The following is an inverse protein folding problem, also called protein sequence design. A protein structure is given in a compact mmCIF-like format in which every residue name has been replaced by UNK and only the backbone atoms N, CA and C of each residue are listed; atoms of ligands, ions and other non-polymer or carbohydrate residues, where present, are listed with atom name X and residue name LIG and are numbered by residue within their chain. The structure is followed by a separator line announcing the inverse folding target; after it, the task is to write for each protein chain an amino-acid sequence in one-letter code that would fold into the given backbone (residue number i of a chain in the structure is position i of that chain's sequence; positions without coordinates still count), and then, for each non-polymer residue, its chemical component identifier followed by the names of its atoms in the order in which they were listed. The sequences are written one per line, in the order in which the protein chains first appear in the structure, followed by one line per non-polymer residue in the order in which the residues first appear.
data_IF_422354861530
#
_entry.id   IF_422354861530
#
_cell.length_a   1.000
_cell.length_b   1.000
_cell.length_c   1.000
_cell.angle_alpha   90.00
_cell.angle_beta   90.00
_cell.angle_gamma   90.00
#
_symmetry.space_group_name_H-M   'P 1'
#
loop_
_entity.id
_entity.type
_entity.pdbx_description
1 polymer ?
#
# COMPACT_ATOMS: atom_id res chain seq x y z
N UNK A 1 -12.38 -14.70 -56.81
CA UNK A 1 -13.60 -14.52 -55.69
C UNK A 1 -13.73 -15.29 -54.82
N UNK A 2 -14.14 -15.55 -53.60
CA UNK A 2 -14.79 -16.50 -52.52
C UNK A 2 -13.89 -17.30 -51.59
N UNK A 3 -13.27 -16.59 -51.04
CA UNK A 3 -13.75 -15.77 -49.19
C UNK A 3 -13.20 -17.60 -48.37
N UNK A 4 -12.33 -16.90 -47.48
CA UNK A 4 -12.30 -17.84 -46.31
C UNK A 4 -11.69 -16.96 -45.24
N UNK A 5 -12.38 -15.93 -44.78
CA UNK A 5 -12.53 -15.39 -43.78
C UNK A 5 -13.20 -15.84 -42.53
N UNK A 6 -13.25 -17.10 -41.73
CA UNK A 6 -13.05 -17.60 -40.57
C UNK A 6 -12.80 -18.06 -39.98
N UNK A 7 -12.58 -17.78 -38.30
CA UNK A 7 -11.21 -18.12 -37.26
C UNK A 7 -10.91 -17.26 -37.13
N UNK A 8 -10.76 -15.92 -36.56
CA UNK A 8 -10.07 -14.81 -35.77
C UNK A 8 -11.17 -14.39 -34.95
N UNK A 9 -12.20 -14.71 -34.14
CA UNK A 9 -13.13 -14.04 -33.55
C UNK A 9 -13.31 -15.25 -31.93
N UNK A 10 -12.90 -15.97 -31.50
CA UNK A 10 -12.85 -16.70 -30.59
C UNK A 10 -11.88 -16.39 -29.46
N UNK A 11 -10.61 -15.94 -29.54
CA UNK A 11 -9.79 -15.81 -28.60
C UNK A 11 -9.71 -14.13 -27.54
N UNK A 12 -10.37 -13.22 -28.44
CA UNK A 12 -10.96 -11.77 -27.37
C UNK A 12 -11.88 -11.87 -26.32
N UNK A 13 -12.08 -13.23 -25.85
CA UNK A 13 -13.63 -13.04 -24.90
C UNK A 13 -12.86 -13.74 -23.68
N UNK A 14 -11.89 -14.27 -23.50
CA UNK A 14 -11.13 -14.70 -22.47
C UNK A 14 -9.82 -13.52 -21.43
N UNK A 15 -9.99 -12.48 -21.87
CA UNK A 15 -9.31 -11.51 -20.99
C UNK A 15 -10.10 -10.37 -20.11
N UNK A 16 -11.34 -10.30 -20.03
CA UNK A 16 -12.05 -9.75 -19.29
C UNK A 16 -12.81 -9.95 -18.26
N UNK A 17 -12.20 -10.62 -17.85
CA UNK A 17 -11.82 -11.44 -15.96
C UNK A 17 -11.36 -11.24 -14.90
N UNK A 18 -9.93 -11.19 -15.73
CA UNK A 18 -8.79 -11.24 -14.35
C UNK A 18 -8.13 -9.04 -14.58
N UNK A 19 -9.33 -8.77 -13.35
CA UNK A 19 -8.83 -7.68 -12.62
C UNK A 19 -7.87 -8.00 -11.65
N UNK A 20 -6.60 -8.09 -11.17
CA UNK A 20 -6.04 -8.49 -10.77
C UNK A 20 -6.38 -8.28 -9.20
N UNK A 21 -6.48 -8.85 -8.00
CA UNK A 21 -7.23 -8.03 -6.85
C UNK A 21 -6.22 -7.77 -6.27
N UNK A 22 -4.64 -8.05 -6.64
CA UNK A 22 -3.75 -7.16 -6.10
C UNK A 22 -3.95 -5.88 -6.72
N UNK A 23 -4.24 -5.11 -7.53
CA UNK A 23 -4.21 -4.19 -8.14
C UNK A 23 -5.07 -3.50 -7.40
N UNK A 24 -6.78 -3.57 -7.23
CA UNK A 24 -7.63 -3.51 -6.39
C UNK A 24 -7.36 -3.03 -5.10
N UNK A 25 -6.77 -3.99 -4.49
CA UNK A 25 -5.70 -4.17 -3.04
C UNK A 25 -4.95 -2.41 -2.85
N UNK A 26 -3.87 -2.59 -3.56
CA UNK A 26 -3.20 -1.41 -4.01
C UNK A 26 -3.83 -0.02 -4.08
N UNK A 27 -4.84 -0.22 -5.20
CA UNK A 27 -5.79 1.55 -5.22
C UNK A 27 -6.60 1.41 -3.88
N UNK A 28 -7.22 1.26 -2.94
CA UNK A 28 -7.93 0.88 -1.69
C UNK A 28 -6.69 1.57 -0.70
N UNK A 29 -5.11 0.53 -0.46
CA UNK A 29 -4.85 1.62 0.31
C UNK A 29 -3.93 2.83 -0.17
N UNK A 30 -3.39 3.25 -0.86
CA UNK A 30 -3.49 4.58 -1.94
C UNK A 30 -4.29 5.82 -1.42
N UNK A 31 -5.67 5.20 -1.26
CA UNK A 31 -6.68 6.21 -1.31
C UNK A 31 -6.71 6.21 0.32
N UNK A 32 -6.54 5.40 1.09
CA UNK A 32 -6.40 5.52 2.85
C UNK A 32 -5.40 5.93 3.16
N UNK A 33 -3.65 6.31 2.82
CA UNK A 33 -2.81 7.01 2.92
C UNK A 33 -2.30 8.43 1.98
N UNK A 34 -3.27 8.77 1.20
CA UNK A 34 -3.06 10.10 0.78
C UNK A 34 -3.35 11.23 1.56
N UNK A 35 -3.84 11.35 2.91
CA UNK A 35 -3.47 12.46 3.32
C UNK A 35 -1.93 12.66 3.98
N UNK A 36 -1.01 11.66 3.60
CA UNK A 36 0.66 11.57 3.86
C UNK A 36 1.29 12.69 2.72
N UNK A 37 0.72 13.21 1.84
CA UNK A 37 0.80 14.31 0.62
C UNK A 37 1.28 15.41 1.56
N UNK A 38 0.13 15.55 2.31
CA UNK A 38 0.40 16.53 3.55
C UNK A 38 1.23 16.72 4.23
N UNK A 39 1.87 15.79 4.55
CA UNK A 39 2.68 15.52 5.41
C UNK A 39 4.02 15.67 5.61
N UNK A 40 4.68 16.61 6.32
CA UNK A 40 6.05 17.88 6.08
C UNK A 40 7.15 16.72 5.66
N UNK A 41 7.68 15.94 6.94
CA UNK A 41 8.16 14.97 6.92
C UNK A 41 8.63 13.36 5.97
N UNK A 42 7.04 13.27 5.31
CA UNK A 42 7.19 12.33 4.42
C UNK A 42 7.79 12.49 3.09
N UNK A 43 8.50 11.84 2.93
CA UNK A 43 9.09 11.92 1.64
C UNK A 43 8.57 11.61 0.43
N UNK A 44 8.67 10.15 0.72
CA UNK A 44 7.49 9.38 -0.01
C UNK A 44 6.86 8.39 0.35
N UNK A 45 5.63 7.72 -0.27
CA UNK A 45 5.18 6.36 0.39
C UNK A 45 5.05 5.57 -1.00
N UNK A 46 4.93 3.92 -0.83
CA UNK A 46 5.05 3.51 -1.41
C UNK A 46 3.58 2.20 -0.84
N UNK A 47 2.63 2.00 -1.70
CA UNK A 47 2.22 -0.05 -1.14
C UNK A 47 2.41 -1.01 -2.33
N UNK A 48 2.67 -2.01 -1.32
CA UNK A 48 2.72 -3.42 -1.84
C UNK A 48 1.91 -3.95 -1.27
N UNK A 49 1.12 -4.76 -1.79
CA UNK A 49 0.04 -6.08 -1.40
C UNK A 49 -0.47 -4.98 -0.13
N UNK A 50 -0.45 -5.84 1.00
CA UNK A 50 -1.20 -5.23 2.45
C UNK A 50 0.25 -4.51 2.64
N UNK A 51 0.95 -3.98 2.26
CA UNK A 51 2.07 -3.30 2.67
C UNK A 51 2.08 -2.21 2.08
N UNK A 52 2.07 -0.97 3.31
CA UNK A 52 2.42 0.54 3.27
C UNK A 52 3.72 0.89 3.70
N UNK A 53 4.58 1.36 2.74
CA UNK A 53 5.93 1.72 3.67
C UNK A 53 5.90 3.49 2.93
N UNK A 54 6.57 3.98 4.73
CA UNK A 54 6.56 5.33 4.63
C UNK A 54 7.66 5.91 4.77
N UNK A 55 9.10 6.72 3.58
CA UNK A 55 10.29 6.93 3.87
C UNK A 55 9.79 8.27 4.56
N UNK A 56 10.71 8.63 5.62
CA UNK A 56 10.43 9.53 6.83
C UNK A 56 11.97 10.59 6.14
N UNK A 57 11.79 12.08 6.28
CA UNK A 57 13.23 12.79 6.50
C UNK A 57 13.56 13.36 7.94
N UNK A 58 12.61 12.37 8.47
CA UNK A 58 13.18 12.86 10.06
C UNK A 58 11.88 12.55 10.83
N UNK A 59 12.01 12.09 12.72
CA UNK A 59 10.85 11.71 13.09
C UNK A 59 10.30 12.75 13.63
N UNK A 60 9.19 13.38 12.73
CA UNK A 60 8.30 14.17 13.54
C UNK A 60 7.77 13.66 14.75
N UNK A 61 7.66 14.76 15.91
CA UNK A 61 6.53 15.08 16.86
C UNK A 61 5.67 13.78 17.31
N UNK A 62 4.95 14.02 16.14
CA UNK A 62 3.37 13.11 15.76
C UNK A 62 4.23 11.62 15.15
N UNK A 63 5.20 11.14 15.03
CA UNK A 63 5.67 9.79 13.80
C UNK A 63 4.38 8.61 14.51
N UNK A 64 4.54 8.51 15.49
CA UNK A 64 3.80 7.31 15.97
C UNK A 64 1.81 7.80 15.77
N UNK A 65 1.44 9.11 15.54
CA UNK A 65 0.58 8.89 15.27
C UNK A 65 -0.14 8.77 13.31
N UNK A 66 0.94 9.06 12.91
CA UNK A 66 1.06 9.08 11.31
C UNK A 66 0.79 7.74 10.96
N UNK A 67 1.97 6.86 11.60
CA UNK A 67 1.93 5.42 11.35
C UNK A 67 0.48 4.83 11.84
N UNK A 68 0.28 5.45 12.75
CA UNK A 68 -1.15 4.69 13.49
C UNK A 68 -2.41 4.99 12.89
N UNK A 69 -2.79 6.53 12.21
CA UNK A 69 -3.56 6.80 11.27
C UNK A 69 -3.62 5.99 9.68
N UNK A 70 -2.23 6.46 9.68
CA UNK A 70 -1.92 4.89 7.73
C UNK A 70 -2.54 3.83 8.15
N UNK A 71 -2.20 3.31 9.24
CA UNK A 71 -2.53 1.99 9.21
C UNK A 71 -4.25 1.74 9.31
N UNK A 72 -4.73 2.46 10.42
CA UNK A 72 -6.08 2.36 10.54
C UNK A 72 -7.06 2.71 9.29
N UNK A 73 -6.67 3.84 8.32
CA UNK A 73 -7.40 4.05 7.45
C UNK A 73 -7.63 3.31 6.60
N UNK A 74 -6.08 3.22 6.27
CA UNK A 74 -5.75 1.98 5.33
C UNK A 74 -6.53 0.08 5.49
N UNK A 75 -6.36 0.14 6.32
CA UNK A 75 -6.90 -1.63 6.78
C UNK A 75 -8.83 -1.18 7.40
N UNK A 76 -9.57 -0.13 7.36
CA UNK A 76 -10.69 0.34 7.45
C UNK A 76 -11.04 0.48 5.88
N UNK A 77 -10.52 1.09 4.73
CA UNK A 77 -11.07 1.01 3.55
C UNK A 77 -10.78 -0.60 2.82
N UNK A 78 -9.59 -1.21 3.00
CA UNK A 78 -9.28 -2.18 2.59
C UNK A 78 -9.93 -3.54 3.16
N UNK A 79 -10.65 -3.50 4.19
CA UNK A 79 -11.23 -4.78 4.89
C UNK A 79 -10.20 -6.26 5.24
N UNK A 80 -8.88 -5.82 5.26
CA UNK A 80 -7.93 -6.75 5.40
C UNK A 80 -6.92 -6.13 6.65
N UNK A 81 -5.78 -7.00 6.90
CA UNK A 81 -5.22 -6.71 7.34
C UNK A 81 -3.93 -5.63 6.91
N UNK A 82 -3.61 -4.68 7.56
CA UNK A 82 -2.37 -3.74 6.56
C UNK A 82 -1.09 -3.49 7.74
N UNK A 83 -0.33 -3.77 7.35
CA UNK A 83 1.29 -3.40 7.60
C UNK A 83 1.33 -2.22 7.20
N UNK A 84 2.18 -1.05 8.02
CA UNK A 84 2.35 -0.24 8.01
C UNK A 84 4.28 0.03 8.36
N UNK A 85 5.08 0.27 7.56
CA UNK A 85 6.37 0.33 7.68
C UNK A 85 7.23 1.66 7.34
N UNK A 86 7.73 2.10 8.53
CA UNK A 86 8.52 3.37 8.83
C UNK A 86 10.24 3.26 8.80
N UNK A 87 10.90 3.61 7.08
CA UNK A 87 11.99 3.51 6.88
C UNK A 87 12.57 5.06 6.84
N UNK A 88 13.37 4.95 6.64
CA UNK A 88 14.70 6.24 6.47
C UNK A 88 14.28 7.12 4.51
N UNK A 89 13.73 7.98 4.65
CA UNK A 89 13.70 8.31 3.35
C UNK A 89 14.69 8.15 2.13
N UNK A 90 16.14 7.90 2.37
CA UNK A 90 17.33 7.13 1.08
C UNK A 90 16.64 5.73 0.90
N UNK A 91 15.64 5.03 1.37
CA UNK A 91 15.79 3.54 1.66
C UNK A 91 14.42 3.47 0.64
N UNK A 92 14.23 4.19 -0.70
CA UNK A 92 13.53 4.10 -1.68
C UNK A 92 12.93 2.59 -2.28
N UNK A 93 14.37 1.71 -2.15
CA UNK A 93 14.02 0.62 -2.96
C UNK A 93 13.66 -1.04 -2.02
N UNK A 94 13.55 -0.15 -0.62
CA UNK A 94 13.23 -1.15 0.83
C UNK A 94 12.14 -2.31 0.54
N UNK A 95 12.10 -3.13 1.20
CA UNK A 95 10.78 -4.25 0.79
C UNK A 95 10.53 -4.85 2.10
N UNK A 96 9.53 -5.19 2.43
CA UNK A 96 8.99 -5.94 3.57
C UNK A 96 10.01 -7.27 3.78
N UNK A 97 10.78 -7.25 5.06
CA UNK A 97 11.42 -8.17 5.62
C UNK A 97 13.08 -7.81 5.61
N UNK A 98 13.37 -6.81 5.22
CA UNK A 98 14.74 -6.43 4.26
C UNK A 98 15.65 -6.18 5.58
N UNK A 99 14.74 -5.73 6.53
CA UNK A 99 15.39 -5.19 7.69
C UNK A 99 16.14 -3.75 7.84
N UNK A 100 16.36 -3.21 8.73
CA UNK A 100 16.38 -1.85 8.71
C UNK A 100 15.60 -0.70 8.89
N UNK A 101 14.06 -1.34 8.86
CA UNK A 101 13.05 -0.15 9.30
C UNK A 101 12.71 0.35 10.50
N UNK A 102 12.38 1.63 10.90
CA UNK A 102 12.76 2.37 12.10
C UNK A 102 11.40 1.25 12.97
N UNK A 103 10.41 1.19 12.59
CA UNK A 103 9.04 0.48 13.15
C UNK A 103 8.48 0.19 11.92
N UNK A 104 7.29 -0.61 12.77
CA UNK A 104 6.13 -1.11 12.19
C UNK A 104 4.87 -1.03 13.10
N UNK A 105 3.82 -0.49 12.29
CA UNK A 105 2.91 -0.63 12.75
C UNK A 105 1.53 -1.27 12.17
N UNK A 106 0.84 -2.31 12.71
CA UNK A 106 -0.47 -3.09 11.83
C UNK A 106 -2.07 -2.62 12.56
N UNK A 107 -2.50 -3.03 11.57
CA UNK A 107 -4.23 -2.58 12.17
C UNK A 107 -5.37 -4.01 11.00
N UNK A 108 -6.47 -4.04 11.81
CA UNK A 108 -7.47 -5.15 10.90
C UNK A 108 -8.37 -4.81 10.52
N UNK A 109 -9.19 -3.96 9.59
CA UNK A 109 -10.66 -3.42 9.63
C UNK A 109 -10.68 -2.35 10.26
N UNK A 110 -9.87 -1.34 9.98
CA UNK A 110 -10.24 0.14 11.19
C UNK A 110 -9.45 -0.29 12.49
N UNK A 111 -9.16 -1.43 13.18
CA UNK A 111 -9.24 -1.88 14.55
C UNK A 111 -7.59 -2.03 14.50
N UNK A 112 -6.97 -0.86 15.67
CA UNK A 112 -5.30 -1.57 15.99
C UNK A 112 -5.09 -2.86 16.23
N UNK A 113 -3.65 -3.07 15.79
CA UNK A 113 -3.30 -4.21 15.87
C UNK A 113 -1.91 -3.87 17.65
N UNK A 114 -1.15 -4.00 16.61
CA UNK A 114 0.55 -3.54 17.50
C UNK A 114 1.64 -2.39 16.76
N UNK A 115 2.13 -2.38 17.19
CA UNK A 115 3.50 -1.17 16.69
C UNK A 115 4.93 -1.43 17.72
N UNK A 116 5.56 -1.34 17.26
CA UNK A 116 6.91 -0.66 17.80
C UNK A 116 7.22 0.79 17.61
N UNK A 117 6.65 1.37 17.28
CA UNK A 117 6.89 2.65 17.27
C UNK A 117 6.59 3.82 18.45
N UNK A 118 7.84 4.13 18.74
CA UNK A 118 7.84 4.97 19.77
C UNK A 118 6.80 5.96 19.85
N UNK A 119 6.39 6.45 20.53
CA UNK A 119 5.65 7.74 21.24
C UNK A 119 7.06 8.55 21.55
#
# INVERSE_FOLDING_TARGET
MKRSKKIIVSLLILALWFVPASMLAAQDLAKGVKFLDDVKKVEWYKSSGKHIIIGWKGLPNDFYQWNYKAALNASKLSQYEVYVWAVRYHQKNWSPGEGGQICITTATRGRFGKTNCKK
#
